data_IF_231884892620
#
_entry.id   IF_231884892620
#
_cell.length_a   1.000
_cell.length_b   1.000
_cell.length_c   1.000
_cell.angle_alpha   90.00
_cell.angle_beta   90.00
_cell.angle_gamma   90.00
#
_symmetry.space_group_name_H-M   'P 1'
#
loop_
_entity.id
_entity.type
_entity.pdbx_description
1 polymer ?
#
# COMPACT_ATOMS: atom_id res chain seq x y z
N UNK A 1 13.13 14.56 -14.93
CA UNK A 1 12.96 15.40 -13.78
C UNK A 1 13.93 16.94 -14.48
N UNK A 2 15.03 16.82 -15.45
CA UNK A 2 15.99 17.72 -15.89
C UNK A 2 14.79 19.08 -17.01
N UNK A 3 13.96 18.01 -17.77
CA UNK A 3 13.07 19.03 -18.57
C UNK A 3 12.04 20.07 -17.37
N UNK A 4 11.88 19.25 -16.56
CA UNK A 4 11.01 20.28 -15.12
C UNK A 4 11.59 21.56 -14.58
N UNK A 5 10.46 22.25 -14.64
CA UNK A 5 11.12 24.13 -14.21
C UNK A 5 11.71 23.81 -13.11
N UNK A 6 13.00 24.65 -12.97
CA UNK A 6 13.64 24.74 -11.63
C UNK A 6 12.65 25.10 -10.50
N UNK A 7 11.80 26.14 -10.74
CA UNK A 7 10.41 26.25 -9.66
C UNK A 7 9.77 25.17 -9.15
N UNK A 8 9.32 24.33 -10.23
CA UNK A 8 8.93 22.83 -9.60
C UNK A 8 9.93 22.23 -9.04
N UNK A 9 11.05 21.70 -9.33
CA UNK A 9 11.78 20.99 -8.75
C UNK A 9 12.18 21.41 -7.37
N UNK A 10 12.13 22.76 -7.32
CA UNK A 10 12.64 23.54 -6.17
C UNK A 10 11.31 23.28 -5.01
N UNK A 11 9.81 23.36 -5.18
CA UNK A 11 8.92 23.30 -4.39
C UNK A 11 8.93 21.19 -4.17
N UNK A 12 9.53 20.11 -5.30
CA UNK A 12 9.46 19.13 -5.04
C UNK A 12 10.48 19.07 -4.06
N UNK A 13 11.37 19.67 -3.89
CA UNK A 13 12.34 19.11 -2.78
C UNK A 13 12.09 19.88 -1.68
N UNK A 14 11.48 20.63 -1.86
CA UNK A 14 10.68 21.21 -0.43
C UNK A 14 9.68 19.92 0.14
N UNK A 15 8.66 19.59 -0.69
CA UNK A 15 7.75 18.75 -0.42
C UNK A 15 8.54 17.41 0.02
N UNK A 16 10.18 16.84 -0.53
CA UNK A 16 10.41 15.70 0.21
C UNK A 16 11.07 16.40 1.41
N UNK A 17 11.49 16.87 1.53
CA UNK A 17 12.30 17.78 2.71
C UNK A 17 10.98 17.76 4.25
N UNK A 18 9.95 18.18 3.87
CA UNK A 18 8.28 18.43 5.01
C UNK A 18 8.08 16.94 4.98
N UNK A 19 7.50 16.02 4.53
CA UNK A 19 7.28 14.55 4.11
C UNK A 19 8.27 14.02 4.96
N UNK A 20 9.68 13.82 4.35
CA UNK A 20 10.60 13.16 4.90
C UNK A 20 10.70 13.43 6.55
N UNK A 21 10.86 14.79 7.15
CA UNK A 21 11.12 15.43 8.40
C UNK A 21 9.80 14.51 9.33
N UNK A 22 8.68 14.54 8.78
CA UNK A 22 7.01 13.89 9.13
C UNK A 22 7.12 12.31 9.40
N UNK A 23 7.95 11.70 8.12
CA UNK A 23 7.86 10.74 8.17
C UNK A 23 9.01 10.10 9.01
N UNK A 24 9.86 10.52 9.82
CA UNK A 24 11.07 10.12 10.91
C UNK A 24 10.29 10.80 12.41
N UNK A 25 9.60 12.12 12.59
CA UNK A 25 9.86 12.61 13.70
C UNK A 25 8.22 12.33 14.10
N UNK A 26 7.58 12.46 13.11
CA UNK A 26 5.68 12.75 13.69
C UNK A 26 5.54 11.05 13.64
N UNK A 27 5.45 10.47 12.29
CA UNK A 27 5.03 8.87 12.09
C UNK A 27 5.21 8.30 12.81
N UNK A 28 6.95 7.82 13.72
CA UNK A 28 6.75 6.96 13.97
C UNK A 28 5.56 7.06 15.72
N UNK A 29 5.42 8.21 16.44
CA UNK A 29 4.67 8.21 17.83
C UNK A 29 2.98 7.99 17.16
N UNK A 30 2.66 8.19 15.57
CA UNK A 30 1.42 7.86 15.54
C UNK A 30 1.46 6.72 15.39
N UNK A 31 2.68 5.55 15.04
CA UNK A 31 2.11 4.21 14.59
C UNK A 31 2.42 3.39 16.03
N UNK A 32 3.28 4.44 16.93
CA UNK A 32 3.48 3.51 17.98
C UNK A 32 2.17 3.69 19.36
N UNK A 33 1.50 4.81 19.06
CA UNK A 33 0.27 5.11 20.05
C UNK A 33 -1.02 4.01 18.93
N UNK A 34 -0.57 4.40 17.77
CA UNK A 34 -1.91 3.47 16.89
C UNK A 34 -1.99 2.04 17.52
N UNK A 35 -0.84 1.33 17.85
CA UNK A 35 -0.40 -0.07 17.96
C UNK A 35 -1.09 -0.05 19.36
N UNK A 36 -0.33 0.36 20.74
CA UNK A 36 -0.88 0.59 21.87
C UNK A 36 -2.83 0.69 22.03
N UNK A 37 -3.04 1.44 21.37
CA UNK A 37 -4.88 1.28 21.35
C UNK A 37 -4.80 0.14 20.62
N UNK A 38 -5.04 -0.26 19.53
CA UNK A 38 -4.96 -1.87 19.06
C UNK A 38 -5.20 -2.32 19.56
N UNK A 39 -4.02 -2.84 20.40
CA UNK A 39 -3.68 -4.01 21.61
C UNK A 39 -4.38 -4.02 22.40
N UNK A 40 -4.33 -2.69 23.74
CA UNK A 40 -5.29 -2.80 24.30
C UNK A 40 -6.69 -3.14 24.10
N UNK A 41 -7.08 -2.77 23.23
CA UNK A 41 -8.83 -2.96 22.86
C UNK A 41 -8.50 -4.43 22.60
N UNK A 42 -7.94 -5.14 21.60
CA UNK A 42 -7.82 -6.29 21.17
C UNK A 42 -7.33 -7.46 22.66
N UNK A 43 -6.82 -7.01 23.09
CA UNK A 43 -6.29 -8.19 24.44
C UNK A 43 -7.73 -7.86 25.58
N UNK A 44 -8.67 -7.23 25.38
CA UNK A 44 -9.86 -6.94 26.06
C UNK A 44 -11.06 -7.67 25.61
N UNK A 45 -11.01 -7.70 24.01
CA UNK A 45 -11.97 -8.70 23.14
C UNK A 45 -11.47 -10.08 23.39
N UNK A 46 -10.22 -10.31 23.44
CA UNK A 46 -10.09 -11.66 24.10
C UNK A 46 -10.42 -12.41 25.20
N UNK A 47 -10.50 -11.49 26.24
CA UNK A 47 -10.89 -11.65 27.66
C UNK A 47 -12.37 -11.68 28.05
N UNK A 48 -12.67 -10.73 26.97
CA UNK A 48 -14.60 -11.07 26.83
C UNK A 48 -15.13 -12.66 25.84
N UNK A 49 -13.94 -13.68 26.02
CA UNK A 49 -14.16 -14.70 25.28
C UNK A 49 -13.66 -15.28 24.00
N UNK A 50 -13.17 -14.04 23.49
CA UNK A 50 -13.25 -14.20 21.77
C UNK A 50 -11.54 -14.81 21.43
N UNK A 51 -10.75 -16.38 21.46
CA UNK A 51 -9.71 -16.19 21.48
C UNK A 51 -9.30 -17.10 20.15
N UNK A 52 -10.48 -16.53 19.17
CA UNK A 52 -9.81 -16.63 17.61
C UNK A 52 -8.97 -15.61 17.07
N UNK A 53 -8.63 -14.44 18.03
CA UNK A 53 -7.98 -12.93 17.56
C UNK A 53 -7.07 -13.27 18.26
N UNK A 54 -6.72 -13.94 19.12
CA UNK A 54 -5.30 -14.16 19.57
C UNK A 54 -3.98 -13.93 18.98
N UNK A 55 -3.93 -14.79 17.50
CA UNK A 55 -3.28 -14.47 16.16
C UNK A 55 -2.90 -13.08 16.10
N UNK A 56 -3.75 -11.77 16.35
CA UNK A 56 -3.68 -10.23 16.22
C UNK A 56 -2.60 -9.45 16.87
N UNK A 57 -2.53 -10.38 18.01
CA UNK A 57 -1.38 -9.81 18.93
C UNK A 57 -0.30 -9.80 18.29
N UNK A 58 0.61 -10.80 17.83
CA UNK A 58 1.71 -11.32 17.02
C UNK A 58 1.78 -10.45 15.94
N UNK A 59 0.83 -10.59 15.05
CA UNK A 59 0.94 -9.88 13.97
C UNK A 59 0.65 -8.29 14.04
N UNK A 60 0.13 -7.95 14.92
CA UNK A 60 0.11 -6.27 15.11
C UNK A 60 1.12 -5.87 15.20
N UNK A 61 1.59 -6.74 16.46
CA UNK A 61 3.15 -6.60 17.43
C UNK A 61 4.27 -6.05 16.45
N UNK A 62 4.13 -6.95 15.50
CA UNK A 62 5.44 -7.44 14.38
C UNK A 62 5.35 -6.59 13.40
N UNK A 63 4.18 -6.10 12.43
CA UNK A 63 3.99 -5.33 11.09
C UNK A 63 3.73 -3.96 11.63
N UNK A 64 3.34 -3.86 12.79
CA UNK A 64 3.19 -2.14 12.91
C UNK A 64 4.72 -1.55 12.80
N UNK A 65 5.74 -2.16 13.82
CA UNK A 65 6.60 -1.69 13.79
C UNK A 65 7.82 -1.53 12.36
N UNK A 66 7.37 -2.75 12.01
CA UNK A 66 7.99 -3.03 10.25
C UNK A 66 7.56 -1.74 9.75
N UNK A 67 6.34 -1.64 9.61
CA UNK A 67 6.26 -0.33 8.76
C UNK A 67 6.61 1.07 9.57
N UNK A 68 6.55 1.17 10.69
CA UNK A 68 7.32 2.27 11.13
C UNK A 68 8.53 2.54 10.68
N UNK A 69 9.68 1.38 10.82
CA UNK A 69 11.02 1.16 10.40
C UNK A 69 11.21 1.50 9.02
N UNK A 70 10.43 0.91 7.96
CA UNK A 70 10.48 0.95 6.33
C UNK A 70 9.90 2.34 6.40
N UNK A 71 8.94 3.23 6.97
CA UNK A 71 8.36 4.49 6.83
C UNK A 71 9.66 5.48 7.05
N UNK A 72 10.44 5.74 8.44
CA UNK A 72 11.60 5.84 9.19
C UNK A 72 12.54 6.23 8.01
N UNK A 73 13.18 4.99 7.45
CA UNK A 73 14.06 5.07 6.53
C UNK A 73 14.07 5.43 5.22
N UNK A 74 12.59 5.10 4.62
CA UNK A 74 12.13 6.20 3.24
C UNK A 74 12.18 7.55 3.52
N UNK A 75 11.67 8.09 4.92
CA UNK A 75 11.87 9.53 5.51
C UNK A 75 13.01 9.83 5.45
N UNK A 76 14.08 9.44 5.95
CA UNK A 76 15.57 9.66 5.93
C UNK A 76 16.10 9.68 4.40
N UNK A 77 15.75 8.70 3.53
CA UNK A 77 15.94 8.37 2.16
C UNK A 77 15.39 10.05 1.25
N UNK A 78 14.41 10.32 1.68
CA UNK A 78 13.46 11.86 1.15
C UNK A 78 14.81 12.83 1.46
N UNK A 79 14.85 12.98 2.44
CA UNK A 79 15.66 13.70 3.01
C UNK A 79 17.29 14.30 2.23
N UNK A 80 17.87 13.00 2.30
CA UNK A 80 19.05 13.26 1.83
C UNK A 80 18.93 13.36 0.19
N UNK A 81 18.06 12.93 -0.54
CA UNK A 81 17.77 12.54 -1.87
C UNK A 81 17.29 14.21 -2.34
N UNK A 82 16.61 15.27 -1.13
CA UNK A 82 16.25 16.61 -1.60
C UNK A 82 17.10 16.62 -2.50
N UNK A 83 18.25 17.40 -1.97
CA UNK A 83 19.43 17.94 -2.98
C UNK A 83 19.39 17.82 -4.43
N UNK A 84 19.14 16.23 -4.67
CA UNK A 84 19.23 15.72 -6.23
C UNK A 84 18.16 16.08 -7.00
N UNK A 85 16.96 15.85 -6.31
CA UNK A 85 15.83 16.35 -6.76
C UNK A 85 15.73 18.06 -7.16
N UNK A 86 16.01 18.68 -6.48
CA UNK A 86 16.30 20.38 -6.64
C UNK A 86 17.68 20.49 -7.77
N UNK A 87 18.42 19.62 -8.01
CA UNK A 87 19.09 19.73 -9.11
C UNK A 87 18.69 18.69 -10.30
N UNK A 88 17.72 18.19 -10.25
CA UNK A 88 16.74 17.50 -11.15
C UNK A 88 17.12 16.37 -11.81
N UNK A 89 18.04 15.28 -11.03
CA UNK A 89 18.58 14.09 -11.03
C UNK A 89 17.04 13.21 -11.79
N UNK A 90 17.04 12.74 -13.18
CA UNK A 90 16.16 11.98 -13.18
C UNK A 90 15.55 10.85 -12.10
N UNK A 91 16.85 9.97 -11.63
CA UNK A 91 16.29 8.58 -10.91
C UNK A 91 15.83 9.09 -9.76
N UNK A 92 15.85 10.36 -9.20
CA UNK A 92 15.25 10.45 -7.71
C UNK A 92 14.05 10.87 -7.93
N UNK A 93 13.11 10.97 -9.03
CA UNK A 93 12.02 10.80 -9.27
C UNK A 93 11.17 9.20 -9.00
N UNK A 94 11.38 8.23 -9.89
CA UNK A 94 10.91 6.96 -9.45
C UNK A 94 11.20 6.41 -8.28
N UNK A 95 12.33 6.83 -7.41
CA UNK A 95 12.39 6.49 -6.12
C UNK A 95 11.69 7.73 -4.91
N UNK A 96 11.57 8.46 -5.10
CA UNK A 96 10.38 8.91 -4.75
C UNK A 96 8.90 8.79 -4.58
N UNK A 97 8.78 8.19 -5.77
CA UNK A 97 7.44 7.51 -5.68
C UNK A 97 7.03 6.28 -4.88
N UNK A 98 8.19 5.96 -4.85
CA UNK A 98 8.40 4.30 -4.29
C UNK A 98 8.40 5.02 -2.75
N UNK A 99 9.50 6.23 -2.23
CA UNK A 99 9.20 6.33 -0.89
C UNK A 99 7.95 7.17 -0.51
N UNK A 100 6.80 7.31 -1.29
CA UNK A 100 6.01 8.41 -0.63
C UNK A 100 4.62 7.13 -0.71
N UNK A 101 4.92 6.10 -1.23
CA UNK A 101 4.02 4.85 -1.53
C UNK A 101 3.89 4.32 -0.35
N UNK A 102 5.07 4.37 0.50
CA UNK A 102 5.09 3.21 1.70
C UNK A 102 4.32 4.01 2.97
N UNK A 103 4.20 5.46 3.13
CA UNK A 103 2.84 5.62 4.10
C UNK A 103 1.79 5.42 3.72
N UNK A 104 1.48 6.07 2.47
CA UNK A 104 0.57 5.41 1.82
C UNK A 104 -0.54 3.95 2.62
N UNK A 105 0.67 3.32 2.06
CA UNK A 105 0.19 1.68 1.80
C UNK A 105 0.36 1.40 3.25
N UNK A 106 1.13 1.49 3.85
CA UNK A 106 1.65 1.11 5.63
C UNK A 106 0.46 1.59 6.22
N UNK A 107 0.02 2.71 6.11
CA UNK A 107 -1.00 3.48 7.09
C UNK A 107 -2.42 3.25 6.95
N UNK A 108 -2.78 2.66 5.30
CA UNK A 108 -3.89 2.22 5.31
C UNK A 108 -4.21 0.86 5.51
N UNK A 109 -3.03 -0.21 5.85
CA UNK A 109 -2.95 -1.24 6.16
C UNK A 109 -3.75 -1.10 7.78
N UNK A 110 -2.49 -0.29 8.31
CA UNK A 110 -3.12 0.39 9.88
C UNK A 110 -4.28 1.20 10.37
N UNK A 111 -5.00 1.57 9.12
CA UNK A 111 -6.17 1.65 9.83
C UNK A 111 -7.04 0.68 10.11
N UNK A 112 -7.38 -0.41 8.74
CA UNK A 112 -8.51 -1.43 9.09
C UNK A 112 -8.55 -2.09 10.93
N UNK A 113 -7.08 -2.47 11.17
CA UNK A 113 -7.08 -2.97 12.95
C UNK A 113 -7.77 -1.47 13.40
N UNK A 114 -7.34 -0.82 13.29
CA UNK A 114 -7.45 0.55 14.02
C UNK A 114 -9.10 0.59 14.25
N UNK A 115 -9.60 1.15 13.13
CA UNK A 115 -11.27 1.11 13.05
C UNK A 115 -11.79 -0.43 13.72
N UNK A 116 -11.50 -1.11 13.52
CA UNK A 116 -12.14 -2.49 14.23
C UNK A 116 -12.11 -2.78 15.54
N UNK A 117 -11.52 -1.83 16.39
CA UNK A 117 -11.11 -1.94 18.08
C UNK A 117 -11.23 -0.94 18.52
N UNK A 118 -11.01 0.47 18.01
CA UNK A 118 -10.47 1.74 18.84
C UNK A 118 -11.54 2.71 18.24
N UNK A 119 -12.60 3.61 18.85
CA UNK A 119 -13.52 4.03 18.57
C UNK A 119 -13.22 5.54 18.35
N UNK A 120 -13.47 6.24 17.58
CA UNK A 120 -13.26 8.05 16.89
C UNK A 120 -12.57 7.68 15.94
N UNK A 121 -11.23 8.85 15.42
CA UNK A 121 -10.67 9.30 14.59
C UNK A 121 -9.10 8.19 14.21
N UNK A 122 -9.29 7.47 13.06
CA UNK A 122 -8.74 6.69 12.87
C UNK A 122 -6.98 7.02 12.52
N UNK A 123 -6.22 7.25 13.72
CA UNK A 123 -4.74 7.72 13.36
C UNK A 123 -4.02 7.56 12.63
N UNK A 124 -3.74 6.09 11.96
CA UNK A 124 -3.39 5.68 11.00
C UNK A 124 -3.23 6.58 9.64
N UNK A 125 -4.88 6.86 9.54
CA UNK A 125 -5.02 7.45 8.44
C UNK A 125 -4.34 8.88 8.46
N UNK A 126 -4.14 9.39 9.10
CA UNK A 126 -3.09 10.47 8.90
C UNK A 126 -1.74 10.47 8.39
N UNK A 127 -0.90 8.99 8.64
CA UNK A 127 -0.25 8.85 7.90
C UNK A 127 -0.14 8.65 6.62
N UNK A 128 -1.40 8.05 6.13
CA UNK A 128 -1.57 7.52 4.65
C UNK A 128 -1.72 8.76 3.89
N UNK A 129 -2.31 10.12 4.59
CA UNK A 129 -2.19 11.43 4.06
C UNK A 129 -0.80 12.09 3.63
N UNK A 130 0.07 12.24 4.64
CA UNK A 130 1.21 12.20 4.35
C UNK A 130 1.72 11.49 3.16
N UNK A 131 1.79 10.59 2.95
CA UNK A 131 2.22 10.04 2.07
C UNK A 131 1.70 10.26 0.47
N UNK A 132 0.37 10.30 0.39
CA UNK A 132 -0.55 10.51 -0.71
C UNK A 132 -0.19 12.10 -0.93
N UNK A 133 -0.08 12.82 -0.04
CA UNK A 133 0.12 14.34 -0.24
C UNK A 133 1.77 14.16 -1.22
N UNK A 134 2.58 14.01 -0.75
CA UNK A 134 4.26 14.00 -1.58
C UNK A 134 3.69 13.34 -2.95
N UNK A 135 3.25 11.46 -2.95
CA UNK A 135 2.90 11.39 -4.06
C UNK A 135 2.23 11.84 -5.29
N UNK A 136 0.90 12.26 -5.07
CA UNK A 136 0.40 13.10 -5.73
C UNK A 136 0.83 14.53 -6.34
N UNK A 137 1.48 15.26 -5.03
CA UNK A 137 2.46 16.24 -5.50
C UNK A 137 3.50 16.12 -6.24
N UNK A 138 4.20 14.69 -6.48
CA UNK A 138 5.40 14.76 -7.33
C UNK A 138 4.42 14.38 -8.77
N UNK A 139 3.79 13.80 -9.01
CA UNK A 139 2.91 13.16 -9.93
C UNK A 139 2.90 14.81 -10.83
N UNK A 140 1.85 15.60 -10.49
CA UNK A 140 1.54 17.00 -11.11
C UNK A 140 2.24 17.80 -11.10
N UNK A 141 3.60 17.78 -10.29
CA UNK A 141 4.70 19.00 -10.14
C UNK A 141 5.77 18.18 -11.54
N UNK A 142 6.02 17.29 -11.74
CA UNK A 142 6.77 16.52 -13.18
C UNK A 142 6.19 17.43 -14.25
N UNK A 143 7.36 17.56 -15.34
CA UNK A 143 7.06 18.12 -16.17
C UNK A 143 6.37 16.87 -17.66
N UNK A 144 5.53 16.94 -17.39
CA UNK A 144 4.88 15.77 -18.59
C UNK A 144 3.52 17.07 -19.16
N UNK A 145 2.70 16.19 -20.25
CA UNK A 145 1.50 16.70 -20.59
C UNK A 145 0.39 16.35 -19.75
N UNK A 146 -0.63 17.06 -19.88
CA UNK A 146 -1.75 17.14 -18.46
C UNK A 146 -2.31 15.60 -18.71
N UNK A 147 -2.56 15.13 -19.65
CA UNK A 147 -3.09 13.48 -19.68
C UNK A 147 -2.37 12.64 -19.63
N UNK A 148 -0.77 12.83 -19.37
CA UNK A 148 -0.06 11.59 -18.65
C UNK A 148 0.21 12.10 -17.28
N UNK A 149 -0.06 12.96 -16.86
CA UNK A 149 -0.21 13.34 -15.33
C UNK A 149 -1.45 12.48 -14.61
N UNK A 150 -2.96 13.05 -15.56
CA UNK A 150 -4.20 12.45 -14.76
C UNK A 150 -4.18 10.62 -14.91
N UNK A 151 -3.65 9.96 -16.40
CA UNK A 151 -3.07 8.60 -16.39
C UNK A 151 -2.12 8.19 -15.33
N UNK A 152 -1.40 8.83 -14.90
CA UNK A 152 -0.46 8.02 -14.14
C UNK A 152 -0.98 8.26 -12.12
N UNK A 153 -1.86 9.46 -12.03
CA UNK A 153 -2.41 9.65 -11.27
C UNK A 153 -3.58 8.67 -10.97
N UNK A 154 -4.06 8.58 -11.76
CA UNK A 154 -5.07 7.13 -12.25
C UNK A 154 -4.92 5.73 -11.56
N UNK A 155 -3.70 5.63 -12.66
CA UNK A 155 -2.97 4.24 -12.59
C UNK A 155 -2.31 4.12 -11.01
N UNK A 156 -1.20 4.95 -10.64
CA UNK A 156 -0.55 4.69 -9.35
C UNK A 156 -1.27 4.63 -8.62
N UNK A 157 -2.44 5.51 -8.46
CA UNK A 157 -3.38 5.29 -7.02
C UNK A 157 -4.10 4.12 -6.60
N UNK A 158 -4.58 3.26 -8.21
CA UNK A 158 -5.09 2.03 -8.25
C UNK A 158 -4.61 1.12 -7.62
N UNK A 159 -2.70 1.29 -8.23
CA UNK A 159 -2.01 -0.08 -7.63
C UNK A 159 -1.52 0.29 -6.43
N UNK A 160 -1.47 1.58 -5.88
CA UNK A 160 -1.49 1.78 -4.26
C UNK A 160 -2.29 1.09 -3.56
N UNK A 161 -3.88 1.54 -3.96
CA UNK A 161 -4.96 0.88 -3.15
C UNK A 161 -4.77 -0.64 -3.65
N UNK A 162 -4.57 -1.22 -4.84
CA UNK A 162 -4.50 -2.42 -4.52
C UNK A 162 -3.45 -3.49 -4.29
N UNK A 163 -2.50 -2.49 -4.08
CA UNK A 163 -1.56 -3.25 -3.08
C UNK A 163 -1.66 -3.16 -1.66
N UNK A 164 -2.24 -1.85 -0.83
CA UNK A 164 -3.02 -2.04 0.28
C UNK A 164 -3.99 -3.04 0.71
N UNK A 165 -4.38 -3.22 -0.30
CA UNK A 165 -5.86 -4.48 -0.13
C UNK A 165 -4.93 -5.48 -0.24
N UNK A 166 -4.24 -5.88 -0.54
CA UNK A 166 -3.92 -7.40 -0.72
C UNK A 166 -2.38 -7.51 0.34
N UNK A 167 -1.83 -6.76 0.62
CA UNK A 167 -1.24 -6.97 1.87
C UNK A 167 -2.48 -7.33 2.92
N UNK A 168 -3.19 -6.11 3.14
CA UNK A 168 -4.37 -6.82 4.57
C UNK A 168 -4.74 -8.37 4.20
N UNK A 169 -5.51 -8.02 3.18
CA UNK A 169 -6.09 -9.52 2.81
C UNK A 169 -4.80 -10.48 3.36
N UNK A 170 -3.19 -10.40 2.89
CA UNK A 170 -2.30 -11.59 3.29
C UNK A 170 -2.39 -11.63 4.85
N UNK A 171 -2.60 -10.10 5.08
CA UNK A 171 -1.95 -9.93 7.09
C UNK A 171 -3.94 -10.99 7.59
N UNK A 172 -4.95 -10.71 7.61
CA UNK A 172 -6.72 -10.96 7.82
C UNK A 172 -5.93 -12.46 7.61
N UNK A 173 -5.62 -13.09 6.58
CA UNK A 173 -5.58 -14.75 5.77
C UNK A 173 -4.88 -15.28 7.27
N UNK A 174 -3.51 -15.01 6.90
CA UNK A 174 -2.41 -15.42 8.62
C UNK A 174 -3.16 -15.46 9.80
N UNK A 175 -3.72 -13.98 10.43
CA UNK A 175 -4.56 -14.08 11.55
C UNK A 175 -5.72 -15.31 11.85
N UNK A 176 -6.75 -15.31 10.88
CA UNK A 176 -7.63 -16.57 10.78
C UNK A 176 -6.95 -17.72 10.92
N UNK A 177 -5.74 -18.28 9.91
CA UNK A 177 -5.11 -19.31 9.68
C UNK A 177 -4.06 -20.33 10.91
N UNK A 178 -3.56 -19.19 11.60
CA UNK A 178 -3.33 -19.34 13.29
C UNK A 178 -3.82 -19.65 14.55
N UNK A 179 -4.95 -19.37 14.03
CA UNK A 179 -6.15 -19.55 15.55
C UNK A 179 -7.37 -20.55 14.93
N UNK A 180 -7.14 -21.89 13.51
CA UNK A 180 -7.89 -22.27 12.70
C UNK A 180 -8.60 -23.55 13.12
N UNK A 181 -9.63 -23.58 13.40
CA UNK A 181 -9.67 -25.22 13.97
C UNK A 181 -9.18 -26.27 12.75
N UNK A 182 -8.67 -27.41 14.50
CA UNK A 182 -7.91 -28.70 13.92
C UNK A 182 -6.05 -27.86 13.61
N UNK A 183 -5.86 -26.62 13.58
CA UNK A 183 -4.58 -26.66 13.60
C UNK A 183 -3.58 -27.57 14.35
N UNK A 184 -2.46 -28.22 13.32
CA UNK A 184 -2.06 -27.74 11.95
C UNK A 184 -2.74 -28.04 10.94
N UNK A 185 -3.21 -28.61 11.03
CA UNK A 185 -4.34 -29.75 9.44
C UNK A 185 -5.09 -28.63 8.82
N UNK A 186 -6.09 -29.14 7.78
CA UNK A 186 -6.67 -28.01 7.19
C UNK A 186 -8.16 -28.84 6.82
N UNK A 187 -9.26 -28.54 7.29
CA UNK A 187 -10.70 -29.37 7.49
C UNK A 187 -10.96 -29.68 6.18
N UNK A 188 -11.32 -28.31 5.39
CA UNK A 188 -11.69 -28.39 3.89
C UNK A 188 -11.24 -27.94 3.19
N UNK A 189 -11.40 -27.93 1.74
CA UNK A 189 -10.84 -26.93 0.80
C UNK A 189 -11.26 -25.31 0.62
N UNK A 190 -12.08 -24.72 1.67
CA UNK A 190 -12.63 -23.78 2.21
C UNK A 190 -11.07 -23.20 2.69
N UNK A 191 -10.43 -24.10 3.96
CA UNK A 191 -9.47 -23.37 4.67
C UNK A 191 -7.81 -23.49 3.70
N UNK A 192 -8.17 -24.50 2.26
CA UNK A 192 -7.11 -24.80 1.20
C UNK A 192 -6.88 -23.03 0.72
N UNK A 193 -8.40 -22.64 0.16
CA UNK A 193 -8.32 -21.64 -0.40
C UNK A 193 -7.97 -20.71 0.23
N UNK A 194 -8.74 -20.19 1.24
CA UNK A 194 -8.31 -19.33 1.88
C UNK A 194 -7.44 -18.85 2.36
N UNK A 195 -5.93 -19.92 2.83
CA UNK A 195 -4.56 -19.78 3.14
C UNK A 195 -4.00 -19.44 1.59
N UNK A 196 -4.47 -19.78 0.50
CA UNK A 196 -3.80 -20.07 -0.80
C UNK A 196 -3.63 -18.50 -1.54
N UNK A 197 -4.85 -17.52 -0.97
CA UNK A 197 -5.42 -16.33 -1.32
C UNK A 197 -4.94 -15.40 -0.25
N UNK A 198 -4.10 -15.60 0.82
CA UNK A 198 -3.63 -15.05 1.74
C UNK A 198 -1.90 -14.72 1.35
N UNK A 199 -1.72 -16.09 0.56
CA UNK A 199 -0.01 -16.03 0.09
C UNK A 199 -0.02 -15.46 -1.18
N UNK A 200 -0.92 -15.22 -2.36
CA UNK A 200 -0.72 -15.09 -3.67
C UNK A 200 -1.27 -13.57 -3.24
N UNK A 201 -1.81 -13.20 -2.45
CA UNK A 201 -1.93 -11.39 -2.47
C UNK A 201 -0.56 -10.87 -1.82
N UNK A 202 -0.08 -11.58 -0.64
CA UNK A 202 1.36 -10.89 -0.52
C UNK A 202 2.39 -11.37 -1.46
N UNK A 203 2.38 -12.34 -2.15
CA UNK A 203 3.59 -12.25 -3.48
C UNK A 203 2.82 -11.58 -4.80
N UNK A 204 2.01 -10.82 -4.94
CA UNK A 204 1.25 -9.98 -5.25
C UNK A 204 1.67 -8.61 -4.81
N UNK A 205 1.59 -8.00 -3.38
CA UNK A 205 1.77 -6.84 -3.45
C UNK A 205 3.15 -6.36 -4.11
N UNK A 206 4.29 -7.40 -4.10
CA UNK A 206 5.88 -7.06 -4.66
C UNK A 206 5.64 -6.70 -5.98
N UNK A 207 5.29 -7.47 -6.53
CA UNK A 207 4.82 -7.41 -8.36
C UNK A 207 4.56 -5.79 -8.17
N UNK A 208 3.07 -5.41 -7.31
CA UNK A 208 2.44 -4.33 -7.37
C UNK A 208 3.56 -3.30 -6.82
N UNK A 209 4.34 -3.55 -5.97
CA UNK A 209 4.74 -2.12 -5.32
C UNK A 209 5.50 -1.99 -5.92
N UNK A 210 7.02 -2.56 -6.86
CA UNK A 210 7.84 -2.71 -7.81
C UNK A 210 7.59 -1.97 -9.46
N UNK A 211 6.24 -1.96 -9.46
CA UNK A 211 5.70 -1.72 -10.27
C UNK A 211 5.85 0.19 -10.79
N UNK A 212 4.99 0.51 -9.79
CA UNK A 212 4.97 1.65 -9.00
C UNK A 212 6.52 2.39 -9.91
N UNK A 213 7.66 2.55 -9.60
CA UNK A 213 8.66 3.69 -9.74
C UNK A 213 8.68 3.62 -11.00
N UNK A 214 8.78 1.94 -11.50
CA UNK A 214 8.64 2.02 -12.79
C UNK A 214 8.09 2.43 -14.13
N UNK A 215 6.68 2.80 -13.85
CA UNK A 215 5.50 3.21 -14.38
C UNK A 215 5.52 4.45 -14.14
N UNK A 216 6.15 4.89 -13.10
CA UNK A 216 6.41 6.62 -13.07
C UNK A 216 7.05 7.41 -14.09
N UNK A 217 7.87 6.74 -14.85
CA UNK A 217 8.82 6.75 -15.60
C UNK A 217 8.73 6.02 -16.80
N UNK A 218 7.52 5.57 -16.75
CA UNK A 218 7.31 4.82 -18.42
C UNK A 218 7.63 3.90 -19.00
N UNK A 219 8.20 2.96 -18.50
CA UNK A 219 9.19 1.77 -18.08
C UNK A 219 7.80 0.52 -18.60
N UNK A 220 8.23 -0.34 -19.55
CA UNK A 220 7.23 -1.39 -19.95
C UNK A 220 7.09 -2.60 -18.90
N UNK A 221 8.57 -2.62 -18.29
CA UNK A 221 8.77 -3.72 -17.33
C UNK A 221 7.63 -3.34 -16.20
N UNK A 222 7.53 -1.93 -15.80
CA UNK A 222 6.68 -1.44 -14.69
C UNK A 222 5.28 -2.30 -15.17
N UNK A 223 4.58 -2.43 -16.04
CA UNK A 223 3.46 -2.48 -16.77
C UNK A 223 3.41 -3.99 -16.82
N UNK A 224 4.08 -4.87 -16.92
CA UNK A 224 4.20 -6.42 -17.15
C UNK A 224 3.97 -6.04 -15.17
N UNK A 225 4.96 -5.84 -14.46
CA UNK A 225 4.89 -6.31 -12.62
C UNK A 225 3.48 -5.72 -12.60
N UNK A 226 2.85 -4.57 -12.50
CA UNK A 226 1.53 -4.63 -12.63
C UNK A 226 0.31 -5.29 -12.67
N UNK A 227 0.81 -5.94 -14.46
CA UNK A 227 -0.31 -6.68 -15.00
C UNK A 227 -0.38 -8.57 -14.39
N UNK A 228 0.88 -8.76 -14.24
CA UNK A 228 0.81 -9.70 -13.47
C UNK A 228 0.29 -10.28 -12.21
N UNK A 229 0.78 -9.28 -11.26
CA UNK A 229 0.19 -8.95 -9.67
C UNK A 229 -1.43 -8.76 -9.75
N UNK A 230 -1.81 -8.31 -10.74
CA UNK A 230 -3.40 -7.69 -10.60
C UNK A 230 -4.15 -8.95 -11.50
N UNK A 231 -3.03 -9.69 -12.28
CA UNK A 231 -4.01 -11.06 -12.91
C UNK A 231 -4.17 -11.69 -11.58
N UNK A 232 -2.38 -12.33 -11.26
CA UNK A 232 -2.99 -13.06 -9.50
C UNK A 232 -3.95 -12.75 -8.83
N UNK A 233 -4.42 -11.60 -8.01
CA UNK A 233 -5.33 -11.12 -7.42
C UNK A 233 -6.56 -11.33 -8.01
N UNK A 234 -7.05 -11.12 -9.17
CA UNK A 234 -8.27 -11.47 -9.98
C UNK A 234 -8.77 -13.24 -10.22
N UNK A 235 -7.51 -13.87 -10.39
CA UNK A 235 -7.06 -15.22 -10.41
C UNK A 235 -7.49 -15.85 -9.11
N UNK A 236 -7.32 -15.13 -8.18
CA UNK A 236 -7.73 -16.00 -6.63
C UNK A 236 -9.00 -15.30 -5.88
N UNK A 237 -8.98 -13.85 -6.38
CA UNK A 237 -9.99 -13.08 -5.42
C UNK A 237 -11.57 -13.91 -5.93
N UNK A 238 -11.84 -13.57 -7.12
CA UNK A 238 -13.35 -13.94 -7.82
C UNK A 238 -13.25 -15.15 -7.08
N UNK A 239 -12.92 -16.21 -7.71
CA UNK A 239 -13.43 -17.60 -6.88
C UNK A 239 -13.67 -17.95 -5.50
N UNK A 240 -12.62 -17.39 -4.58
CA UNK A 240 -12.74 -16.73 -3.26
C UNK A 240 -13.73 -16.14 -3.09
N UNK A 241 -14.57 -14.82 -3.89
CA UNK A 241 -15.67 -14.58 -2.91
C UNK A 241 -16.90 -15.09 -3.36
N UNK A 242 -16.76 -16.31 -4.19
CA UNK A 242 -18.04 -17.27 -4.48
C UNK A 242 -18.20 -18.48 -3.44
N UNK A 243 -16.94 -19.08 -2.74
CA UNK A 243 -16.94 -19.58 -1.61
C UNK A 243 -17.12 -19.09 -0.03
N UNK A 244 -16.64 -17.61 -0.09
CA UNK A 244 -16.42 -16.99 1.23
C UNK A 244 -17.41 -15.81 0.98
N UNK A 245 -18.87 -16.03 1.14
CA UNK A 245 -19.64 -14.73 1.05
C UNK A 245 -20.00 -14.06 2.43
N UNK A 246 -19.46 -14.50 3.30
CA UNK A 246 -19.36 -13.84 4.74
C UNK A 246 -18.94 -12.41 4.74
N UNK A 247 -18.28 -11.75 3.92
CA UNK A 247 -17.57 -10.80 3.74
C UNK A 247 -16.95 -10.16 2.23
N UNK A 248 -17.12 -9.05 1.89
CA UNK A 248 -17.28 -8.60 0.16
C UNK A 248 -15.47 -8.21 0.01
N UNK A 249 -14.63 -8.75 0.95
CA UNK A 249 -13.09 -8.26 0.93
C UNK A 249 -12.61 -8.42 -0.47
N UNK A 250 -13.19 -9.71 -0.83
CA UNK A 250 -12.42 -10.41 -1.69
C UNK A 250 -13.59 -9.80 -2.96
N UNK A 251 -14.78 -9.28 -3.67
CA UNK A 251 -15.47 -8.49 -4.23
C UNK A 251 -14.25 -7.35 -4.60
N UNK A 252 -14.13 -6.40 -3.41
CA UNK A 252 -13.69 -5.16 -3.32
C UNK A 252 -11.95 -5.20 -3.82
N UNK A 253 -11.51 -6.13 -3.74
CA UNK A 253 -10.23 -6.49 -4.21
C UNK A 253 -10.25 -6.96 -5.40
N UNK A 254 -11.33 -7.40 -6.27
CA UNK A 254 -11.41 -7.44 -7.96
C UNK A 254 -11.77 -6.52 -8.39
N UNK A 255 -12.87 -5.52 -8.00
CA UNK A 255 -13.12 -4.30 -8.21
C UNK A 255 -12.06 -3.56 -8.44
N UNK A 256 -10.82 -3.16 -7.60
CA UNK A 256 -9.91 -2.48 -7.30
C UNK A 256 -8.62 -3.27 -8.59
N UNK A 257 -8.48 -4.39 -8.94
CA UNK A 257 -8.14 -5.12 -9.93
C UNK A 257 -8.68 -5.18 -11.54
N UNK A 258 -9.80 -4.94 -11.38
CA UNK A 258 -10.53 -4.40 -12.68
C UNK A 258 -10.07 -2.37 -12.61
N UNK A 259 -10.17 -1.65 -11.97
CA UNK A 259 -10.32 -0.90 -12.15
C UNK A 259 -8.57 -0.11 -12.35
N UNK A 260 -7.56 -1.37 -11.83
CA UNK A 260 -6.04 -1.33 -12.41
C UNK A 260 -5.90 -1.81 -14.08
N UNK A 261 -6.23 -2.81 -14.55
CA UNK A 261 -6.17 -3.14 -15.73
C UNK A 261 -7.34 -1.91 -16.55
N UNK A 262 -8.39 -1.24 -16.13
CA UNK A 262 -8.77 -0.25 -17.06
C UNK A 262 -7.28 0.83 -17.55
N UNK A 263 -6.39 1.19 -16.73
CA UNK A 263 -6.06 2.04 -16.92
C UNK A 263 -4.65 1.31 -17.31
N UNK A 264 -4.01 0.18 -17.25
CA UNK A 264 -3.08 -0.59 -17.84
C UNK A 264 -3.51 -1.30 -19.51
N UNK A 265 -4.57 -1.26 -19.39
CA UNK A 265 -5.18 -1.90 -21.03
C UNK A 265 -6.01 -1.16 -21.68
N UNK A 266 -6.71 -0.42 -21.58
CA UNK A 266 -7.28 0.15 -22.71
C UNK A 266 -6.15 1.52 -23.66
N UNK A 267 -6.22 1.35 -24.35
CA UNK A 267 -5.50 1.78 -25.23
C UNK A 267 -5.16 3.06 -25.20
N UNK A 268 -6.01 4.29 -24.98
CA UNK A 268 -5.61 5.17 -24.34
C UNK A 268 -4.92 5.61 -23.50
N UNK A 269 -5.11 5.04 -21.67
CA UNK A 269 -4.57 4.99 -21.18
C UNK A 269 -3.08 4.54 -20.99
N UNK A 270 -2.76 3.54 -21.71
CA UNK A 270 -1.55 2.45 -21.61
C UNK A 270 -0.55 3.49 -22.24
N UNK A 271 -1.36 4.12 -24.05
CA UNK A 271 -0.08 5.36 -24.63
C UNK A 271 0.57 5.79 -23.56
N UNK A 272 -0.27 6.76 -22.81
CA UNK A 272 -0.19 8.48 -21.95
C UNK A 272 0.77 7.94 -20.76
N UNK A 273 0.74 6.19 -20.44
CA UNK A 273 1.11 5.59 -19.58
C UNK A 273 2.73 5.17 -19.63
N UNK A 274 2.95 4.42 -20.96
CA UNK A 274 4.26 4.21 -21.51
C UNK A 274 4.72 5.22 -22.26
N UNK A 275 4.69 6.11 -22.14
CA UNK A 275 5.42 7.61 -23.06
C UNK A 275 6.65 8.35 -21.48
#
# INVERSE_FOLDING_TARGET
MQATPQKNRTVMAVIAVVIGLLMVAVIPFIVQTSLERVLVHLMAHIAAGNPAFTSGLTLFDLFYPVWRAVIFVAGVTLLVIATQIKKGEEWTYPLSMALFALPSIGGFFMFLPYISWVPGFPLPMVISFIGLTGYWAFIFLRKAETMVKWTRFGALTFIGMLSTHAFTIGIGAQRTMWTRPDHPLYKDFTWWLFNWVGEVNWVAVILLFLSIPLLAVGRRKGWWLAVIGTISILMINIPTQFFRTKTLDYLYGALLGIGVLVFLMVPYFKKHLLT
#
